data_IF_525002947178
#
_entry.id   IF_525002947178
#
_cell.length_a   1.000
_cell.length_b   1.000
_cell.length_c   1.000
_cell.angle_alpha   90.00
_cell.angle_beta   90.00
_cell.angle_gamma   90.00
#
_symmetry.space_group_name_H-M   'P 1'
#
loop_
_entity.id
_entity.type
_entity.pdbx_description
1 polymer ?
#
# COMPACT_ATOMS: atom_id res chain seq x y z
N UNK A 1 -21.81 -6.91 -31.33
CA UNK A 1 -20.61 -6.20 -30.76
C UNK A 1 -20.05 -5.53 -30.95
N UNK A 2 -19.97 -4.38 -29.86
CA UNK A 2 -19.38 -3.36 -29.72
C UNK A 2 -17.52 -3.16 -30.53
N UNK A 3 -17.47 -2.13 -31.35
CA UNK A 3 -16.19 -1.72 -31.78
C UNK A 3 -15.09 -2.06 -30.78
N UNK A 4 -15.27 -1.84 -29.49
CA UNK A 4 -14.46 -2.13 -28.90
C UNK A 4 -14.30 -3.31 -28.60
N UNK A 5 -15.02 -4.45 -28.04
CA UNK A 5 -15.59 -5.73 -27.66
C UNK A 5 -14.56 -6.49 -28.75
N UNK A 6 -15.30 -6.03 -30.18
CA UNK A 6 -13.99 -6.94 -30.87
C UNK A 6 -12.22 -6.61 -30.83
N UNK A 7 -12.11 -5.35 -30.59
CA UNK A 7 -10.87 -5.08 -30.85
C UNK A 7 -10.07 -5.58 -29.05
N UNK A 8 -11.13 -5.60 -28.51
CA UNK A 8 -10.44 -6.27 -26.76
C UNK A 8 -10.13 -7.65 -26.95
N UNK A 9 -10.94 -8.75 -27.46
CA UNK A 9 -11.44 -9.95 -28.09
C UNK A 9 -10.18 -10.41 -29.31
N UNK A 10 -9.77 -9.14 -29.82
CA UNK A 10 -8.44 -9.39 -30.48
C UNK A 10 -7.23 -9.55 -29.71
N UNK A 11 -6.84 -8.44 -29.12
CA UNK A 11 -5.77 -8.28 -27.87
C UNK A 11 -5.54 -9.26 -26.95
N UNK A 12 -7.11 -9.87 -26.40
CA UNK A 12 -7.21 -11.17 -25.72
C UNK A 12 -6.25 -12.09 -26.33
N UNK A 13 -6.70 -12.53 -27.69
CA UNK A 13 -5.54 -13.62 -28.28
C UNK A 13 -4.65 -13.04 -29.04
N UNK A 14 -3.79 -12.13 -28.59
CA UNK A 14 -2.88 -11.77 -28.77
C UNK A 14 -1.75 -11.86 -28.03
N UNK A 15 -2.49 -11.53 -26.63
CA UNK A 15 -1.87 -12.26 -25.13
C UNK A 15 -1.19 -13.47 -25.44
N UNK A 16 -2.11 -14.37 -25.97
CA UNK A 16 -1.67 -15.79 -26.26
C UNK A 16 -0.44 -16.00 -26.59
N UNK A 17 0.16 -14.91 -27.60
CA UNK A 17 0.66 -15.14 -29.03
C UNK A 17 1.92 -15.91 -28.08
N UNK A 18 3.03 -16.86 -29.47
CA UNK A 18 4.59 -16.91 -28.80
C UNK A 18 5.25 -15.83 -29.34
N UNK A 19 4.88 -14.86 -29.71
CA UNK A 19 5.87 -13.45 -30.36
C UNK A 19 5.77 -12.68 -29.30
N UNK A 20 7.06 -12.12 -28.77
CA UNK A 20 7.33 -10.89 -27.80
C UNK A 20 6.78 -9.64 -28.19
N UNK A 21 7.25 -9.26 -29.20
CA UNK A 21 6.52 -8.25 -30.00
C UNK A 21 5.07 -8.00 -29.88
N UNK A 22 4.21 -9.10 -30.11
CA UNK A 22 2.67 -9.19 -29.59
C UNK A 22 2.49 -8.60 -29.12
N UNK A 23 2.96 -9.64 -27.89
CA UNK A 23 2.35 -9.69 -26.35
C UNK A 23 2.28 -8.20 -25.78
N UNK A 24 4.05 -7.68 -26.12
CA UNK A 24 4.01 -6.30 -25.87
C UNK A 24 3.33 -5.05 -26.08
N UNK A 25 2.67 -5.00 -27.50
CA UNK A 25 2.18 -4.48 -28.40
C UNK A 25 0.56 -4.93 -27.32
N UNK A 26 0.18 -5.94 -27.67
CA UNK A 26 -0.87 -6.40 -26.87
C UNK A 26 -1.44 -5.68 -25.58
N UNK A 27 0.01 -6.05 -24.94
CA UNK A 27 -0.65 -5.49 -22.89
C UNK A 27 -0.47 -4.12 -22.99
N UNK A 28 -0.33 -3.40 -24.14
CA UNK A 28 0.49 -1.88 -24.35
C UNK A 28 -1.18 -1.22 -24.53
N UNK A 29 -1.79 -2.06 -25.42
CA UNK A 29 -2.74 -1.31 -26.05
C UNK A 29 -4.00 -1.63 -24.88
N UNK A 30 -4.04 -3.34 -23.81
CA UNK A 30 -4.88 -3.17 -22.90
C UNK A 30 -4.49 -2.05 -21.71
N UNK A 31 -3.59 -1.92 -21.33
CA UNK A 31 -3.10 -1.16 -20.23
C UNK A 31 -3.87 0.56 -20.52
N UNK A 32 -3.51 0.99 -21.71
CA UNK A 32 -4.16 2.16 -22.81
C UNK A 32 -6.23 2.24 -22.34
N UNK A 33 -6.75 1.40 -22.85
CA UNK A 33 -7.56 0.90 -23.08
C UNK A 33 -8.60 1.55 -21.41
N UNK A 34 -7.77 0.69 -20.73
CA UNK A 34 -7.92 0.37 -19.24
C UNK A 34 -8.03 1.92 -18.36
N UNK A 35 -6.94 2.83 -18.71
CA UNK A 35 -6.68 4.23 -17.90
C UNK A 35 -8.20 4.81 -17.81
N UNK A 36 -8.26 4.92 -18.96
CA UNK A 36 -9.18 6.55 -18.85
C UNK A 36 -10.94 5.91 -18.97
N UNK A 37 -11.14 4.37 -19.42
CA UNK A 37 -12.40 4.20 -19.61
C UNK A 37 -13.21 3.12 -18.60
N UNK A 38 -14.04 3.73 -17.82
CA UNK A 38 -15.00 2.59 -17.29
C UNK A 38 -15.75 1.62 -17.53
N UNK A 39 -16.39 1.63 -19.14
CA UNK A 39 -16.67 0.65 -19.77
C UNK A 39 -15.81 0.01 -20.26
N UNK A 40 -14.58 0.52 -20.85
CA UNK A 40 -13.08 -0.38 -21.40
C UNK A 40 -12.76 -1.29 -20.34
N UNK A 41 -12.88 -1.43 -18.45
CA UNK A 41 -12.52 -2.29 -17.50
C UNK A 41 -13.50 -3.46 -17.46
N UNK A 42 -14.75 -2.99 -17.60
CA UNK A 42 -15.58 -4.04 -17.47
C UNK A 42 -15.40 -4.85 -18.92
N UNK A 43 -15.29 -4.90 -20.35
CA UNK A 43 -15.39 -5.04 -21.43
C UNK A 43 -14.40 -6.08 -21.26
N UNK A 44 -12.96 -5.35 -20.90
CA UNK A 44 -11.84 -6.30 -21.15
C UNK A 44 -11.78 -7.30 -20.32
N UNK A 45 -12.21 -7.13 -18.64
CA UNK A 45 -12.56 -8.37 -17.52
C UNK A 45 -13.21 -9.31 -18.41
N UNK A 46 -14.73 -9.22 -19.22
CA UNK A 46 -15.64 -9.85 -19.68
C UNK A 46 -14.94 -11.00 -20.61
N UNK A 47 -14.23 -10.29 -21.47
CA UNK A 47 -13.02 -10.92 -22.52
C UNK A 47 -12.20 -11.82 -21.67
N UNK A 48 -11.94 -12.05 -20.60
CA UNK A 48 -11.05 -13.08 -20.11
C UNK A 48 -9.70 -12.75 -19.74
N UNK A 49 -9.65 -11.42 -20.55
CA UNK A 49 -7.86 -10.91 -20.29
C UNK A 49 -7.08 -10.78 -19.22
N UNK A 50 -7.84 -10.97 -17.91
CA UNK A 50 -7.23 -11.04 -16.28
C UNK A 50 -6.49 -12.23 -16.12
N UNK A 51 -7.18 -13.18 -16.74
CA UNK A 51 -5.95 -14.80 -16.39
C UNK A 51 -4.69 -14.45 -17.10
N UNK A 52 -4.79 -13.63 -17.99
CA UNK A 52 -3.63 -13.61 -18.93
C UNK A 52 -2.82 -12.99 -18.71
N UNK A 53 -2.75 -11.53 -18.27
CA UNK A 53 -2.13 -10.70 -17.94
C UNK A 53 -1.74 -11.20 -16.62
N UNK A 54 -2.17 -11.73 -15.63
CA UNK A 54 -1.82 -12.74 -14.59
C UNK A 54 -0.54 -13.16 -14.70
N UNK A 55 -0.93 -13.90 -15.66
CA UNK A 55 0.16 -14.84 -16.37
C UNK A 55 1.14 -13.98 -17.02
N UNK A 56 1.06 -13.25 -17.59
CA UNK A 56 2.35 -12.15 -18.01
C UNK A 56 3.03 -11.43 -17.22
N UNK A 57 2.41 -11.35 -15.75
CA UNK A 57 3.46 -10.47 -14.88
C UNK A 57 4.59 -11.26 -14.62
N UNK A 58 4.79 -12.45 -15.11
CA UNK A 58 6.12 -13.37 -15.23
C UNK A 58 6.58 -13.36 -16.50
N UNK A 59 6.58 -12.21 -16.99
CA UNK A 59 7.38 -12.53 -18.57
C UNK A 59 8.79 -12.31 -18.02
N UNK A 60 10.04 -12.52 -19.09
CA UNK A 60 10.89 -12.06 -18.98
C UNK A 60 11.39 -11.01 -19.75
N UNK A 61 10.38 -10.61 -20.66
CA UNK A 61 10.01 -9.23 -20.96
C UNK A 61 9.75 -8.03 -20.29
N UNK A 62 10.91 -7.53 -19.97
CA UNK A 62 10.65 -5.98 -18.81
C UNK A 62 8.89 -5.34 -19.10
N UNK A 63 9.19 -5.15 -20.53
CA UNK A 63 8.19 -4.20 -21.07
C UNK A 63 6.77 -4.58 -21.33
N UNK A 64 6.74 -5.99 -21.34
CA UNK A 64 5.41 -6.61 -21.06
C UNK A 64 4.64 -7.34 -19.86
N UNK A 65 6.15 -7.41 -18.41
CA UNK A 65 5.45 -7.12 -17.11
C UNK A 65 4.99 -5.61 -17.09
N UNK A 66 5.99 -4.83 -17.37
CA UNK A 66 5.03 -3.72 -16.75
C UNK A 66 4.06 -3.11 -17.47
N UNK A 67 3.85 -3.80 -18.61
CA UNK A 67 2.53 -3.17 -19.03
C UNK A 67 1.12 -3.85 -18.64
N UNK A 68 1.69 -5.22 -18.27
CA UNK A 68 0.52 -6.52 -17.74
C UNK A 68 0.40 -6.28 -16.28
N UNK A 69 1.42 -5.66 -15.17
CA UNK A 69 0.90 -5.30 -14.11
C UNK A 69 0.19 -4.07 -14.26
N UNK A 70 0.46 -2.69 -15.16
CA UNK A 70 -0.05 -1.39 -15.03
C UNK A 70 -1.67 -1.73 -15.55
N UNK A 71 -1.85 -2.59 -16.58
CA UNK A 71 -3.18 -3.38 -17.39
C UNK A 71 -3.97 -3.43 -15.55
N UNK A 72 -3.12 -4.31 -15.19
CA UNK A 72 -4.17 -5.00 -14.08
C UNK A 72 -4.27 -3.44 -12.82
N UNK A 73 -3.28 -3.01 -12.45
CA UNK A 73 -3.61 -1.68 -12.10
C UNK A 73 -5.01 -1.07 -12.34
N UNK A 74 -4.58 -0.74 -13.22
CA UNK A 74 -5.71 -0.06 -14.16
C UNK A 74 -7.53 -0.37 -14.19
N UNK A 75 -7.77 -1.87 -14.46
CA UNK A 75 -8.63 -2.72 -14.42
C UNK A 75 -9.11 -2.59 -12.77
N UNK A 76 -8.34 -3.07 -11.88
CA UNK A 76 -8.46 -3.21 -10.31
C UNK A 76 -9.20 -1.85 -9.92
N UNK A 77 -9.71 -0.76 -10.78
CA UNK A 77 -9.99 0.57 -10.17
C UNK A 77 -11.85 0.45 -10.17
N UNK A 78 -12.33 -0.65 -10.87
CA UNK A 78 -13.50 -1.66 -10.81
C UNK A 78 -13.46 -3.03 -9.49
N UNK A 79 -14.51 -2.69 -8.70
CA UNK A 79 -14.41 -3.44 -7.55
C UNK A 79 -14.77 -4.95 -7.94
N UNK A 80 -15.58 -5.24 -9.21
CA UNK A 80 -15.46 -6.33 -9.12
C UNK A 80 -13.81 -6.84 -9.96
N UNK A 81 -13.46 -5.85 -10.49
CA UNK A 81 -12.33 -6.29 -11.14
C UNK A 81 -10.98 -6.84 -9.63
N UNK A 82 -11.30 -6.18 -9.09
CA UNK A 82 -10.62 -6.99 -7.22
C UNK A 82 -10.75 -7.81 -6.95
N UNK A 83 -12.03 -8.72 -7.04
CA UNK A 83 -12.00 -9.78 -6.71
C UNK A 83 -11.58 -10.59 -7.70
N UNK A 84 -12.11 -10.25 -9.23
CA UNK A 84 -11.55 -11.59 -10.04
C UNK A 84 -9.81 -11.35 -10.51
N UNK A 85 -9.23 -10.29 -10.10
CA UNK A 85 -7.91 -10.81 -10.07
C UNK A 85 -7.28 -11.08 -8.98
N UNK A 86 -7.44 -10.99 -7.83
CA UNK A 86 -7.45 -11.85 -6.86
C UNK A 86 -7.67 -13.61 -6.86
N UNK A 87 -8.89 -13.74 -7.24
CA UNK A 87 -9.12 -14.98 -7.47
C UNK A 87 -8.48 -15.76 -8.96
N UNK A 88 -7.87 -15.23 -9.57
CA UNK A 88 -7.14 -15.46 -10.69
C UNK A 88 -5.42 -15.59 -10.11
N UNK A 89 -5.53 -15.74 -8.75
CA UNK A 89 -4.00 -16.00 -8.40
C UNK A 89 -3.60 -15.10 -8.57
N UNK A 90 -3.58 -13.73 -8.47
CA UNK A 90 -2.80 -12.71 -8.90
C UNK A 90 -1.49 -12.05 -7.96
N UNK A 91 -2.22 -12.69 -6.68
CA UNK A 91 -1.02 -11.73 -5.60
C UNK A 91 -0.04 -12.74 -5.79
N UNK A 92 0.76 -13.96 -5.88
CA UNK A 92 2.15 -14.26 -5.85
C UNK A 92 3.05 -13.93 -7.32
N UNK A 93 2.59 -13.82 -8.33
CA UNK A 93 2.94 -13.11 -9.14
C UNK A 93 3.19 -11.71 -9.21
N UNK A 94 1.85 -10.75 -8.55
CA UNK A 94 2.16 -9.42 -7.89
C UNK A 94 3.91 -9.27 -7.55
N UNK A 95 4.23 -10.23 -6.55
CA UNK A 95 5.11 -10.65 -5.19
C UNK A 95 6.25 -10.52 -6.32
N UNK A 96 6.37 -11.67 -7.14
CA UNK A 96 6.91 -11.66 -8.19
C UNK A 96 8.15 -10.29 -8.93
N UNK A 97 7.10 -9.60 -9.24
CA UNK A 97 7.31 -8.24 -9.56
C UNK A 97 7.56 -7.30 -8.81
N UNK A 98 7.04 -7.60 -7.34
CA UNK A 98 8.07 -6.33 -6.60
C UNK A 98 9.14 -7.10 -6.04
N UNK A 99 9.99 -8.39 -6.40
CA UNK A 99 11.24 -8.61 -6.09
C UNK A 99 12.26 -8.18 -7.30
N UNK A 100 11.72 -8.70 -8.79
CA UNK A 100 12.48 -8.92 -9.65
C UNK A 100 12.17 -7.58 -11.00
N UNK A 101 11.09 -7.07 -10.61
CA UNK A 101 10.62 -5.99 -11.79
C UNK A 101 11.43 -4.81 -11.82
N UNK A 102 11.14 -3.99 -13.00
CA UNK A 102 11.77 -2.60 -12.77
C UNK A 102 11.03 -1.97 -11.92
N UNK A 103 11.97 -0.47 -11.50
CA UNK A 103 11.19 0.55 -10.64
C UNK A 103 10.05 0.71 -10.97
N UNK A 104 9.60 1.05 -11.93
CA UNK A 104 7.86 1.45 -12.15
C UNK A 104 7.24 -0.19 -12.09
N UNK A 105 7.38 -1.03 -12.85
CA UNK A 105 6.70 -2.58 -12.25
C UNK A 105 6.56 -2.66 -10.81
N UNK A 106 7.74 -2.23 -10.39
CA UNK A 106 7.66 -2.37 -9.00
C UNK A 106 6.36 -1.57 -7.97
N UNK A 107 6.37 -0.30 -7.86
CA UNK A 107 5.54 0.81 -7.85
C UNK A 107 4.07 0.37 -8.55
N UNK A 108 3.72 -0.01 -9.33
CA UNK A 108 2.54 -0.57 -10.11
C UNK A 108 2.02 -1.95 -9.28
N UNK A 109 3.23 -2.57 -8.77
CA UNK A 109 2.47 -3.93 -8.74
C UNK A 109 2.30 -3.39 -7.02
N UNK A 110 2.67 -2.56 -5.98
CA UNK A 110 2.38 -2.21 -5.07
C UNK A 110 1.34 -1.62 -4.90
N UNK A 111 1.02 -0.45 -5.77
CA UNK A 111 -0.61 -0.05 -6.22
C UNK A 111 -1.51 -1.00 -6.26
N UNK A 112 -1.47 -2.11 -7.19
CA UNK A 112 -2.17 -3.14 -7.34
C UNK A 112 -2.70 -4.03 -6.00
N UNK A 113 -1.55 -4.30 -5.34
CA UNK A 113 -1.82 -5.10 -4.09
C UNK A 113 -2.36 -3.95 -3.33
N UNK A 114 -2.12 -2.83 -3.20
CA UNK A 114 -3.18 -1.64 -2.39
C UNK A 114 -4.72 -1.37 -2.79
N UNK A 115 -4.36 -1.37 -4.24
CA UNK A 115 -5.99 -1.59 -4.60
C UNK A 115 -6.71 -2.91 -4.40
N UNK A 116 -6.43 -3.89 -4.48
CA UNK A 116 -6.53 -5.27 -4.19
C UNK A 116 -7.14 -5.28 -2.80
N UNK A 117 -6.29 -4.89 -1.67
CA UNK A 117 -6.43 -4.74 -0.06
C UNK A 117 -7.57 -4.05 0.69
N UNK A 118 -7.90 -2.98 -0.82
CA UNK A 118 -9.73 -2.37 0.06
C UNK A 118 -10.81 -3.82 0.67
N UNK A 119 -10.55 -4.41 -0.35
CA UNK A 119 -11.64 -5.92 -0.13
C UNK A 119 -10.68 -6.81 1.17
N UNK A 120 -11.77 -6.89 2.09
CA UNK A 120 -11.45 -7.61 3.66
C UNK A 120 -10.71 -8.83 3.02
N UNK A 121 -11.38 -9.58 2.40
CA UNK A 121 -11.02 -10.98 2.20
C UNK A 121 -9.25 -10.81 1.40
N UNK A 122 -8.65 -9.80 0.95
CA UNK A 122 -8.01 -9.88 0.12
C UNK A 122 -6.51 -9.11 1.14
N UNK A 123 -7.10 -8.51 2.10
CA UNK A 123 -6.30 -8.08 3.03
C UNK A 123 -5.57 -9.12 3.81
N UNK A 124 -6.54 -10.18 3.85
CA UNK A 124 -6.08 -11.87 5.20
C UNK A 124 -5.27 -12.77 4.02
N UNK A 125 -5.14 -12.99 2.42
CA UNK A 125 -4.98 -13.36 1.12
C UNK A 125 -3.77 -12.41 1.05
N UNK A 126 -3.19 -11.68 0.88
CA UNK A 126 -1.96 -10.67 1.06
C UNK A 126 -0.68 -10.86 2.18
N UNK A 127 -1.86 -10.78 3.22
CA UNK A 127 -0.68 -10.74 4.10
C UNK A 127 -0.31 -12.12 4.60
N UNK A 128 -0.78 -13.27 3.95
CA UNK A 128 -0.28 -14.47 4.87
C UNK A 128 0.74 -15.17 3.24
N UNK A 129 0.18 -14.43 2.18
CA UNK A 129 0.60 -14.81 0.83
C UNK A 129 2.79 -14.28 1.13
N UNK A 130 2.80 -13.54 1.76
CA UNK A 130 5.00 -13.12 1.67
C UNK A 130 4.56 -11.93 0.86
N UNK A 131 3.67 -11.47 0.83
CA UNK A 131 3.68 -10.03 0.18
C UNK A 131 4.32 -8.63 1.07
N UNK A 132 4.07 -9.00 2.72
CA UNK A 132 4.56 -7.93 3.17
C UNK A 132 5.86 -7.43 3.18
N UNK A 133 6.88 -8.46 3.14
CA UNK A 133 8.67 -8.36 3.13
C UNK A 133 8.73 -7.40 1.92
N UNK A 134 8.28 -7.96 1.16
CA UNK A 134 8.36 -7.07 -0.44
C UNK A 134 8.02 -5.95 -0.70
N UNK A 135 6.44 -5.30 0.35
CA UNK A 135 6.48 -4.15 0.13
C UNK A 135 7.22 -3.46 1.69
N UNK A 136 7.68 -3.78 2.11
CA UNK A 136 8.45 -3.33 3.42
C UNK A 136 9.75 -2.65 2.44
N UNK A 137 10.55 -3.53 1.68
CA UNK A 137 11.79 -3.35 0.66
C UNK A 137 11.27 -2.25 -0.02
N UNK A 138 9.84 -2.41 -0.50
CA UNK A 138 9.96 -0.94 -1.28
C UNK A 138 9.58 0.06 -0.71
N UNK A 139 8.96 0.12 0.45
CA UNK A 139 8.67 1.39 1.58
C UNK A 139 10.54 1.75 1.90
N UNK A 140 11.41 1.09 2.12
CA UNK A 140 12.77 1.59 2.22
C UNK A 140 13.49 1.91 1.34
N UNK A 141 13.32 1.50 -0.04
CA UNK A 141 14.76 1.16 -0.95
C UNK A 141 13.69 1.76 -2.47
N UNK A 142 12.51 2.02 -2.69
CA UNK A 142 11.68 2.31 -3.70
C UNK A 142 11.76 3.38 -4.25
N UNK A 143 11.48 4.14 -4.95
CA UNK A 143 11.20 5.09 -5.31
C UNK A 143 9.91 6.20 -4.73
N UNK A 144 10.00 7.58 -4.90
CA UNK A 144 9.25 7.83 -4.00
C UNK A 144 7.78 7.77 -4.60
N UNK A 145 7.29 7.03 -5.21
CA UNK A 145 6.18 7.01 -5.53
C UNK A 145 5.78 5.46 -4.78
N UNK A 146 6.89 4.87 -5.31
CA UNK A 146 6.81 3.14 -5.00
C UNK A 146 6.77 3.51 -3.21
N UNK A 147 7.76 4.02 -2.63
CA UNK A 147 7.14 4.08 -1.35
C UNK A 147 5.41 4.93 -0.53
N UNK A 148 5.04 5.62 -1.44
CA UNK A 148 4.02 6.10 -1.35
C UNK A 148 2.67 4.89 -1.06
N UNK A 149 2.75 4.37 -2.53
CA UNK A 149 2.18 3.28 -2.95
C UNK A 149 2.59 1.78 -1.81
N UNK A 150 3.41 1.42 -1.27
CA UNK A 150 3.79 0.96 -0.49
C UNK A 150 3.35 1.03 0.98
N UNK A 151 3.29 2.22 1.76
CA UNK A 151 2.42 2.71 2.39
C UNK A 151 1.46 2.62 2.81
N UNK A 152 0.58 2.98 1.85
CA UNK A 152 -0.87 3.44 1.51
C UNK A 152 -1.02 1.16 1.35
N UNK A 153 -0.64 0.35 1.15
CA UNK A 153 -0.65 -1.23 1.11
C UNK A 153 -0.21 -1.49 2.32
N UNK A 154 0.57 -0.86 2.79
CA UNK A 154 1.02 -1.27 4.03
C UNK A 154 -0.09 -1.09 5.45
N UNK A 155 -0.92 0.59 5.10
CA UNK A 155 -2.21 0.97 5.93
C UNK A 155 -3.20 -0.17 5.96
N UNK A 156 -3.64 -0.17 4.83
CA UNK A 156 -4.85 -1.34 4.12
C UNK A 156 -4.27 -2.50 4.90
N UNK A 157 -3.48 -3.27 4.99
CA UNK A 157 -2.93 -4.34 5.60
C UNK A 157 -3.06 -4.59 6.93
N UNK A 158 -2.19 -3.08 7.79
CA UNK A 158 -2.26 -3.11 9.02
C UNK A 158 -3.70 -2.68 9.80
N UNK A 159 -4.77 -2.46 8.90
CA UNK A 159 -6.18 -2.95 9.58
C UNK A 159 -6.63 -4.22 10.15
N UNK A 160 -6.28 -5.15 9.72
CA UNK A 160 -6.15 -6.37 10.10
C UNK A 160 -5.07 -6.85 10.75
N UNK A 161 -5.82 -7.35 11.93
CA UNK A 161 -4.91 -7.58 13.27
C UNK A 161 -3.71 -8.40 13.04
N UNK A 162 -4.28 -9.31 12.07
CA UNK A 162 -2.68 -10.98 12.13
C UNK A 162 -1.68 -10.02 10.80
N UNK A 163 -2.08 -8.91 10.58
CA UNK A 163 -0.28 -8.49 9.45
C UNK A 163 0.03 -7.94 10.24
N UNK A 164 -0.10 -7.06 12.00
CA UNK A 164 0.46 -6.07 12.47
C UNK A 164 1.72 -6.34 13.05
N UNK A 165 1.74 -8.05 13.59
CA UNK A 165 3.38 -8.29 13.76
C UNK A 165 4.02 -8.42 12.67
N UNK A 166 3.60 -9.30 11.55
CA UNK A 166 3.87 -9.53 10.21
C UNK A 166 4.85 -8.22 9.30
N UNK A 167 3.94 -7.30 9.71
CA UNK A 167 3.99 -5.57 9.29
C UNK A 167 5.77 -5.49 10.10
N UNK A 168 5.97 -5.28 11.65
CA UNK A 168 6.58 -4.96 12.36
C UNK A 168 8.01 -5.98 12.36
N UNK A 169 7.93 -7.11 12.14
CA UNK A 169 8.36 -8.37 11.78
C UNK A 169 9.93 -7.87 10.42
N UNK A 170 9.12 -7.21 9.69
CA UNK A 170 9.62 -6.81 8.42
C UNK A 170 10.48 -5.88 8.72
N UNK A 171 10.39 -5.02 9.55
CA UNK A 171 11.44 -3.92 9.80
C UNK A 171 10.65 -2.61 9.44
N UNK A 172 9.40 -2.61 8.99
CA UNK A 172 8.54 -1.42 8.80
C UNK A 172 9.31 -0.43 9.22
N UNK A 173 8.81 0.31 10.91
CA UNK A 173 8.75 0.50 11.72
C UNK A 173 9.83 1.92 11.50
N UNK A 174 10.85 1.18 11.50
CA UNK A 174 12.30 1.96 10.84
C UNK A 174 12.39 3.23 9.77
N UNK A 175 11.46 2.72 8.66
CA UNK A 175 11.22 3.00 7.21
C UNK A 175 10.28 4.15 7.83
N UNK A 176 9.47 3.60 8.46
CA UNK A 176 8.38 4.51 8.97
C UNK A 176 8.16 5.71 9.36
N UNK A 177 8.96 5.43 10.37
CA UNK A 177 10.20 6.94 11.14
C UNK A 177 10.52 7.67 10.44
N UNK A 178 11.36 7.31 9.40
CA UNK A 178 12.27 7.71 8.41
C UNK A 178 11.00 8.73 7.74
N UNK A 179 10.06 8.16 7.08
CA UNK A 179 9.32 8.93 5.93
C UNK A 179 8.05 10.30 7.05
N UNK A 180 8.81 10.11 8.09
CA UNK A 180 7.47 11.18 9.29
C UNK A 180 8.41 12.43 8.78
N UNK A 181 9.41 12.48 8.19
CA UNK A 181 10.36 13.95 8.12
C UNK A 181 9.52 14.76 6.80
N UNK A 182 8.96 15.50 6.90
CA UNK A 182 8.25 16.57 6.33
C UNK A 182 8.80 16.89 5.23
N UNK A 183 10.00 16.41 4.45
CA UNK A 183 10.05 16.92 3.41
C UNK A 183 10.35 15.70 2.21
N UNK A 184 9.49 14.58 3.18
CA UNK A 184 9.20 13.07 2.32
C UNK A 184 8.04 13.30 1.76
N UNK A 185 7.04 14.31 2.70
CA UNK A 185 5.45 14.68 1.76
C UNK A 185 5.01 13.18 1.92
N UNK A 186 4.82 12.03 3.16
CA UNK A 186 4.46 11.37 3.61
C UNK A 186 3.97 11.06 5.02
N UNK A 187 3.94 12.30 6.13
CA UNK A 187 3.96 12.41 7.22
C UNK A 187 2.15 11.27 7.76
N UNK A 188 1.39 11.99 6.70
CA UNK A 188 0.15 11.47 7.16
C UNK A 188 -0.02 9.48 6.82
N UNK A 189 0.74 9.49 5.78
CA UNK A 189 0.30 8.01 5.60
C UNK A 189 1.50 7.04 6.94
N UNK A 190 2.93 7.50 6.90
CA UNK A 190 3.71 6.61 8.09
C UNK A 190 2.77 6.83 9.31
N UNK A 191 2.55 7.56 9.78
CA UNK A 191 1.89 8.34 11.09
C UNK A 191 0.57 7.65 11.29
N UNK A 192 -0.15 6.97 10.20
CA UNK A 192 -1.39 6.35 10.28
C UNK A 192 -1.29 4.73 10.11
N UNK A 193 0.07 4.34 9.67
CA UNK A 193 0.59 3.13 9.82
C UNK A 193 1.02 2.63 11.01
N UNK A 194 1.61 3.75 11.68
CA UNK A 194 2.57 3.71 13.06
C UNK A 194 1.53 3.71 13.89
N UNK A 195 0.17 4.34 14.02
CA UNK A 195 -0.80 4.04 14.74
C UNK A 195 -1.43 3.04 15.04
N UNK A 196 -1.63 2.20 14.15
CA UNK A 196 -2.24 0.92 13.96
C UNK A 196 -1.28 -0.34 14.44
N UNK A 197 0.40 -0.28 13.94
CA UNK A 197 1.09 -0.83 14.95
C UNK A 197 1.48 -0.53 15.95
N UNK A 198 1.20 0.83 16.42
CA UNK A 198 0.62 1.02 17.83
C UNK A 198 -0.03 -0.17 19.49
N UNK A 199 -1.13 -0.54 18.34
CA UNK A 199 -1.97 -1.36 19.36
C UNK A 199 -1.37 -3.20 19.63
N UNK A 200 -0.58 -3.25 19.33
CA UNK A 200 0.19 -4.42 19.25
C UNK A 200 1.16 -3.72 19.74
N UNK A 201 1.91 -4.98 21.20
CA UNK A 201 3.19 -4.64 21.98
C UNK A 201 4.80 -4.98 21.51
N UNK A 202 4.37 -6.09 20.22
CA UNK A 202 5.60 -5.97 19.27
C UNK A 202 5.74 -4.54 18.48
N UNK A 203 5.03 -3.69 17.94
CA UNK A 203 4.96 -2.32 17.73
C UNK A 203 5.12 -1.29 18.32
N UNK A 204 4.79 -1.47 19.46
CA UNK A 204 4.85 -0.55 20.70
C UNK A 204 6.79 -0.19 21.12
N UNK A 205 6.99 -1.56 21.10
CA UNK A 205 8.90 -1.96 21.71
C UNK A 205 9.20 -1.30 20.33
N UNK A 206 8.74 -1.42 18.97
CA UNK A 206 9.66 -0.88 17.91
C UNK A 206 9.83 0.34 17.82
N UNK A 207 8.43 1.00 18.15
CA UNK A 207 8.57 2.64 17.86
C UNK A 207 9.32 3.11 19.04
N UNK A 208 9.32 2.82 20.15
CA UNK A 208 10.78 3.18 20.75
C UNK A 208 11.55 3.02 20.84
N UNK A 209 12.60 1.58 20.28
CA UNK A 209 13.46 1.56 19.66
C UNK A 209 14.28 2.52 18.38
N UNK A 210 13.64 2.45 17.35
CA UNK A 210 13.51 3.30 16.48
C UNK A 210 13.11 4.69 16.64
N UNK A 211 13.31 5.54 17.61
CA UNK A 211 13.07 6.89 18.31
C UNK A 211 11.77 7.43 17.54
N UNK A 212 10.88 6.23 17.74
CA UNK A 212 9.52 6.98 17.14
C UNK A 212 9.30 8.04 17.85
N UNK A 213 9.04 8.08 19.02
CA UNK A 213 8.50 9.25 20.43
C UNK A 213 8.51 9.95 19.65
N UNK A 214 9.97 11.18 19.40
CA UNK A 214 9.72 12.40 19.11
C UNK A 214 9.41 12.76 17.91
N UNK A 215 9.24 11.87 17.16
CA UNK A 215 8.66 12.18 15.82
C UNK A 215 7.13 12.22 15.91
N UNK A 216 6.45 11.45 16.50
CA UNK A 216 5.01 11.49 17.18
C UNK A 216 4.60 12.47 17.73
N UNK A 217 5.48 13.09 18.92
CA UNK A 217 5.15 14.48 19.32
C UNK A 217 5.47 15.83 18.20
N UNK A 218 6.51 15.50 17.53
CA UNK A 218 6.65 16.75 16.50
C UNK A 218 5.37 16.77 15.69
N UNK A 219 4.69 15.73 15.20
CA UNK A 219 3.47 15.15 14.32
C UNK A 219 2.43 16.10 15.08
N UNK A 220 2.33 15.84 16.34
CA UNK A 220 0.93 16.14 17.35
C UNK A 220 0.81 18.41 17.49
N UNK A 221 2.51 18.65 17.28
CA UNK A 221 2.99 19.53 17.24
C UNK A 221 2.31 20.87 16.18
N UNK A 222 2.93 19.60 15.22
CA UNK A 222 2.87 20.53 13.32
C UNK A 222 2.10 19.65 12.04
N UNK A 223 1.45 18.60 12.65
CA UNK A 223 1.25 18.04 11.36
C UNK A 223 -0.23 18.26 11.53
N UNK A 224 -0.81 17.69 10.31
CA UNK A 224 -1.74 17.89 9.77
C UNK A 224 -3.04 17.63 10.64
N UNK A 225 -4.35 17.85 10.68
CA UNK A 225 -5.54 17.73 11.47
C UNK A 225 -5.61 16.18 11.55
N UNK A 226 -5.87 15.15 10.82
CA UNK A 226 -5.56 13.86 10.84
C UNK A 226 -4.19 13.30 11.38
N UNK A 227 -2.91 14.09 11.08
CA UNK A 227 -1.97 13.35 10.91
C UNK A 227 -1.59 13.35 13.05
N UNK A 228 -2.23 14.33 13.21
CA UNK A 228 -2.25 14.93 14.78
C UNK A 228 -3.15 13.69 15.44
N UNK A 229 -4.49 13.24 14.89
CA UNK A 229 -4.94 12.58 15.32
C UNK A 229 -4.36 10.96 15.27
N UNK A 230 -3.95 10.68 14.12
CA UNK A 230 -2.78 9.49 14.40
C UNK A 230 -1.87 9.42 15.25
N UNK A 231 -0.93 10.45 15.65
CA UNK A 231 -0.14 10.98 16.38
C UNK A 231 -0.31 10.37 17.86
N UNK A 232 -1.58 11.66 18.24
CA UNK A 232 -2.11 11.27 19.58
C UNK A 232 -2.36 10.07 20.11
N UNK A 233 -3.11 9.25 18.90
CA UNK A 233 -3.42 8.01 19.38
C UNK A 233 -2.36 6.82 19.21
N UNK A 234 -1.76 6.90 18.96
CA UNK A 234 0.12 6.06 18.89
C UNK A 234 0.48 6.59 20.22
N UNK A 235 0.69 7.79 20.59
CA UNK A 235 1.30 7.74 22.05
C UNK A 235 0.20 7.56 23.27
N UNK A 236 -1.09 7.79 22.90
CA UNK A 236 -1.78 7.16 24.13
C UNK A 236 -1.67 5.60 24.01
N UNK A 237 -1.57 4.86 23.31
CA UNK A 237 -1.23 3.52 23.49
C UNK A 237 0.10 3.26 24.08
N UNK A 238 1.10 4.14 23.65
CA UNK A 238 2.79 3.94 24.41
C UNK A 238 2.59 4.09 25.88
N UNK A 239 1.34 5.31 26.24
CA UNK A 239 1.60 6.13 27.65
C UNK A 239 0.64 4.87 28.53
N UNK A 240 -0.58 4.40 27.98
CA UNK A 240 -1.41 3.19 28.95
C UNK A 240 -0.62 1.95 28.81
N UNK A 241 0.53 1.57 27.73
CA UNK A 241 0.93 0.48 28.35
C UNK A 241 2.00 0.26 28.75
N UNK A 242 2.79 1.57 29.20
CA UNK A 242 4.22 1.23 29.75
C UNK A 242 4.67 2.88 29.99
N UNK A 243 4.83 2.59 31.77
CA UNK A 243 5.39 4.00 32.38
C UNK A 243 6.58 4.61 32.08
N UNK A 244 7.37 3.41 31.24
CA UNK A 244 8.90 3.64 30.54
C UNK A 244 8.37 4.76 29.17
N UNK A 245 7.37 4.09 28.29
CA UNK A 245 7.46 5.20 27.01
C UNK A 245 6.23 5.99 27.41
N UNK A 246 5.49 6.12 28.41
CA UNK A 246 4.67 7.48 28.92
C UNK A 246 6.08 8.58 29.07
N UNK A 247 6.64 8.01 29.85
CA UNK A 247 7.84 9.24 30.89
C UNK A 247 8.99 9.75 29.11
N UNK A 248 9.17 8.43 29.10
CA UNK A 248 9.69 9.45 27.16
C UNK A 248 9.08 10.35 26.51
N UNK A 249 7.83 10.03 26.30
CA UNK A 249 6.50 10.95 25.88
C UNK A 249 6.73 12.09 26.63
N UNK A 250 6.79 12.51 28.01
CA UNK A 250 6.81 13.70 28.77
C UNK A 250 7.93 14.14 28.51
N UNK A 251 9.03 13.70 28.40
CA UNK A 251 10.52 14.48 28.31
C UNK A 251 10.57 15.17 26.89
N UNK A 252 9.72 14.12 25.45
CA UNK A 252 9.97 14.90 24.57
C UNK A 252 9.20 15.94 24.42
N UNK A 253 8.42 16.51 25.92
CA UNK A 253 7.75 18.02 25.41
C UNK A 253 6.28 18.12 25.04
N UNK A 254 5.62 16.55 25.15
CA UNK A 254 4.52 16.36 24.51
C UNK A 254 2.97 17.37 25.38
N UNK A 255 3.88 17.88 26.33
CA UNK A 255 2.01 18.09 27.24
C UNK A 255 1.82 19.41 26.79
N UNK A 256 2.64 20.34 25.89
CA UNK A 256 1.52 21.69 25.52
C UNK A 256 1.16 21.26 24.31
N UNK A 257 1.70 20.72 23.14
CA UNK A 257 1.18 20.25 22.13
C UNK A 257 0.17 19.71 22.22
N UNK A 258 -0.38 18.77 23.52
CA UNK A 258 -1.67 17.76 23.33
C UNK A 258 -2.57 18.43 24.04
N UNK A 259 -1.99 19.82 25.01
CA UNK A 259 -3.16 20.79 25.32
C UNK A 259 -3.51 21.47 24.26
N UNK A 260 -2.79 21.72 23.93
CA UNK A 260 -3.22 22.71 22.80
C UNK A 260 -3.94 22.07 21.14
N UNK A 261 -4.29 20.61 20.87
CA UNK A 261 -5.13 19.87 20.50
C UNK A 261 -6.28 19.47 21.12
N UNK A 262 -6.35 19.69 22.45
CA UNK A 262 -7.26 19.28 23.26
C UNK A 262 -8.46 20.29 23.06
N UNK A 263 -8.09 21.28 22.96
CA UNK A 263 -8.56 22.95 22.69
C UNK A 263 -9.36 22.99 21.24
N UNK A 264 -8.38 22.45 20.17
CA UNK A 264 -8.67 22.77 18.67
C UNK A 264 -8.56 21.75 17.81
N UNK A 265 -8.26 20.71 18.35
CA UNK A 265 -8.17 19.23 17.54
C UNK A 265 -9.30 19.00 17.15
N UNK A 266 -9.57 18.11 16.36
CA UNK A 266 -10.78 17.25 15.78
C UNK A 266 -11.54 16.57 17.30
N UNK A 267 -13.20 16.18 16.61
CA UNK A 267 -13.19 15.40 18.05
C UNK A 267 -12.71 14.10 18.44
N UNK A 268 -12.42 13.74 17.57
CA UNK A 268 -11.74 11.95 17.47
C UNK A 268 -9.82 12.85 18.06
N UNK A 269 -9.27 13.55 17.40
CA UNK A 269 -8.23 13.84 18.66
C UNK A 269 -8.24 14.14 19.84
N UNK A 270 -8.79 15.37 19.99
CA UNK A 270 -9.50 15.41 21.46
C UNK A 270 -9.88 14.38 22.52
N UNK A 271 -10.73 13.08 21.88
CA UNK A 271 -10.62 12.26 22.53
C UNK A 271 -8.96 11.19 22.72
N UNK A 272 -8.25 11.29 22.00
CA UNK A 272 -7.29 10.88 21.88
C UNK A 272 -5.93 11.40 23.13
N UNK A 273 -6.43 12.97 23.52
CA UNK A 273 -5.58 13.73 24.70
C UNK A 273 -5.78 13.15 26.06
#
# INVERSE_FOLDING_TARGET
LSGTETQVKKLVGDLKSTSVDTQREATAQLRLLAKHNMDNRIIIANCGAISMLVNLLRSPDAKTQENAVTALLNLSINDNNKTAIANANAIEPLIHVLETGTPEAKENSAATLFSLSVIEDNKVKIGRSGAIGPLVNLLGNGTPRGKKDASTALFNLSIFHENKARIVQAGAVRHLVELMDPAAGMVDKAVAVLANLATIPEGRTSIGQEQGIPVLVEVVELGSARGKENAAAALLQLCTNSNRFCSLVLQEGAVPPLVALSQSGTPRAREKV
#
